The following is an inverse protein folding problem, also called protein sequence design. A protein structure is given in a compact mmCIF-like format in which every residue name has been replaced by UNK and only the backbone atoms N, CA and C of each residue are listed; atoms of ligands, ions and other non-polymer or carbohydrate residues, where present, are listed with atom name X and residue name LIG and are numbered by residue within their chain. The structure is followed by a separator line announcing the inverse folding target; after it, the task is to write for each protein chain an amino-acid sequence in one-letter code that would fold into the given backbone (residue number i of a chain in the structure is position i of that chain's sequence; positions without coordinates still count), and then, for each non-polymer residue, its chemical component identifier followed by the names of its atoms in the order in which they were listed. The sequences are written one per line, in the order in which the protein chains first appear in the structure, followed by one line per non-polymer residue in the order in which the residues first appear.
data_IF_805534184680
#
_entry.id   IF_805534184680
#
_cell.length_a   1.000
_cell.length_b   1.000
_cell.length_c   1.000
_cell.angle_alpha   90.00
_cell.angle_beta   90.00
_cell.angle_gamma   90.00
#
_symmetry.space_group_name_H-M   'P 1'
#
loop_
_entity.id
_entity.type
_entity.pdbx_description
1 polymer ?
#
# COMPACT_ATOMS: atom_id res chain seq x y z
N UNK A 1 -24.10 15.34 -35.76
CA UNK A 1 -25.08 14.93 -34.25
C UNK A 1 -25.18 15.86 -33.81
N UNK A 2 -26.79 16.17 -33.73
CA UNK A 2 -27.13 16.92 -33.40
C UNK A 2 -27.65 16.99 -31.90
N UNK A 3 -27.06 16.76 -30.54
CA UNK A 3 -27.44 16.86 -29.85
C UNK A 3 -28.83 17.68 -29.19
N UNK A 4 -29.90 17.46 -29.11
CA UNK A 4 -30.94 18.09 -28.54
C UNK A 4 -30.95 18.71 -26.83
N UNK A 5 -30.63 20.13 -26.81
CA UNK A 5 -30.78 20.51 -25.85
C UNK A 5 -32.29 20.15 -24.93
N UNK A 6 -32.42 19.92 -23.39
CA UNK A 6 -33.17 19.21 -22.46
C UNK A 6 -34.09 20.19 -22.44
N UNK A 7 -35.28 20.24 -22.81
CA UNK A 7 -36.66 20.87 -22.53
C UNK A 7 -36.32 21.70 -21.05
N UNK A 8 -36.79 22.94 -20.72
CA UNK A 8 -36.57 23.36 -19.27
C UNK A 8 -37.70 22.90 -18.67
N UNK A 9 -37.58 22.14 -17.10
CA UNK A 9 -38.36 21.96 -16.35
C UNK A 9 -38.26 20.20 -16.49
N UNK A 10 -37.08 19.32 -17.00
CA UNK A 10 -36.80 17.91 -17.08
C UNK A 10 -35.97 17.97 -15.64
N UNK A 11 -36.34 16.76 -14.65
CA UNK A 11 -35.92 16.85 -13.45
C UNK A 11 -34.51 16.28 -13.69
N UNK A 12 -33.14 16.69 -12.86
CA UNK A 12 -32.51 15.95 -13.21
C UNK A 12 -32.27 14.34 -12.77
N UNK A 13 -32.02 13.53 -13.42
CA UNK A 13 -31.64 12.49 -13.36
C UNK A 13 -30.46 11.69 -13.50
N UNK A 14 -29.95 10.81 -12.26
CA UNK A 14 -28.68 9.96 -12.09
C UNK A 14 -28.56 9.29 -13.52
N UNK A 15 -27.55 9.38 -13.85
CA UNK A 15 -27.45 8.53 -15.47
C UNK A 15 -27.09 7.48 -14.93
N UNK A 16 -27.91 6.28 -15.38
CA UNK A 16 -27.46 4.80 -15.35
C UNK A 16 -26.56 4.17 -16.40
N UNK A 17 -25.48 4.88 -16.59
CA UNK A 17 -24.42 4.65 -17.49
C UNK A 17 -23.32 3.63 -16.52
N UNK A 18 -23.01 2.74 -17.46
CA UNK A 18 -21.73 1.86 -16.64
C UNK A 18 -20.35 2.58 -16.27
N UNK A 19 -20.34 3.99 -16.72
CA UNK A 19 -19.11 4.85 -16.15
C UNK A 19 -19.42 5.72 -15.25
N UNK A 20 -20.73 5.60 -14.82
CA UNK A 20 -21.26 6.49 -13.65
C UNK A 20 -21.24 5.80 -12.14
N UNK A 21 -22.06 4.43 -13.05
CA UNK A 21 -21.55 3.51 -11.84
C UNK A 21 -20.11 2.98 -11.63
N UNK A 22 -19.67 3.31 -12.58
CA UNK A 22 -18.25 3.03 -11.51
C UNK A 22 -17.59 4.01 -11.19
N UNK A 23 -17.41 5.18 -11.73
CA UNK A 23 -17.39 6.66 -10.49
C UNK A 23 -18.35 6.17 -9.02
N UNK A 24 -18.98 5.86 -9.05
CA UNK A 24 -19.66 5.64 -7.83
C UNK A 24 -19.02 4.33 -6.56
N UNK A 25 -18.37 3.91 -7.51
CA UNK A 25 -17.99 2.50 -6.60
C UNK A 25 -16.30 3.12 -6.81
N UNK A 26 -15.93 3.65 -7.56
CA UNK A 26 -14.60 4.22 -6.76
C UNK A 26 -15.00 5.25 -5.98
N UNK A 27 -15.59 5.82 -6.09
CA UNK A 27 -16.12 7.12 -4.78
C UNK A 27 -16.55 6.42 -3.58
N UNK A 28 -17.19 4.80 -3.59
CA UNK A 28 -17.39 4.24 -2.61
C UNK A 28 -16.34 3.45 -1.98
N UNK A 29 -15.24 2.75 -2.69
CA UNK A 29 -14.47 2.26 -2.30
C UNK A 29 -13.00 3.29 -1.64
N UNK A 30 -13.31 4.46 -2.24
CA UNK A 30 -12.00 5.62 -1.55
C UNK A 30 -13.02 5.86 -0.13
N UNK A 31 -13.79 6.03 -0.19
CA UNK A 31 -14.66 6.46 1.00
C UNK A 31 -14.46 5.27 2.39
N UNK A 32 -14.75 4.43 1.65
CA UNK A 32 -14.45 3.02 2.90
C UNK A 32 -13.14 2.55 3.06
N UNK A 33 -12.22 2.88 2.09
CA UNK A 33 -10.77 2.90 2.25
C UNK A 33 -10.17 4.50 2.33
N UNK A 34 -10.95 5.27 3.01
CA UNK A 34 -9.91 6.56 3.29
C UNK A 34 -8.75 6.36 3.16
N UNK A 35 -7.83 7.54 2.85
CA UNK A 35 -5.56 6.87 2.78
C UNK A 35 -6.20 7.46 3.95
N UNK A 36 -5.22 6.35 4.76
CA UNK A 36 -4.90 5.99 5.90
C UNK A 36 -4.44 7.73 6.41
N UNK A 37 -4.41 8.08 6.94
CA UNK A 37 -3.72 9.61 7.12
C UNK A 37 -2.62 8.98 6.91
N UNK A 38 -1.64 9.52 5.91
CA UNK A 38 -0.53 8.45 5.51
C UNK A 38 0.52 9.32 6.19
N UNK A 39 0.48 9.74 7.62
CA UNK A 39 1.29 9.79 8.67
C UNK A 39 1.36 8.76 9.23
N UNK A 40 1.92 7.40 8.22
CA UNK A 40 3.09 5.85 9.24
C UNK A 40 3.66 6.67 10.04
N UNK A 41 3.40 6.95 11.23
CA UNK A 41 4.00 7.40 12.75
C UNK A 41 4.74 7.96 12.02
N UNK A 42 4.98 9.28 11.91
CA UNK A 42 5.97 10.78 11.53
C UNK A 42 7.57 9.81 11.71
N UNK A 43 7.00 9.70 13.26
CA UNK A 43 8.36 9.69 14.02
C UNK A 43 8.49 7.70 14.59
N UNK A 44 8.97 7.03 14.30
CA UNK A 44 9.89 5.56 14.85
C UNK A 44 10.92 5.55 15.62
N UNK A 45 11.10 5.09 16.89
CA UNK A 45 11.57 4.74 17.59
C UNK A 45 12.21 3.68 17.41
N UNK A 46 13.57 2.89 16.84
CA UNK A 46 14.39 2.24 16.56
C UNK A 46 15.76 1.72 17.44
N UNK A 47 16.57 0.90 17.70
CA UNK A 47 17.33 0.46 18.19
C UNK A 47 18.38 0.43 17.05
N UNK A 48 20.02 1.44 17.71
CA UNK A 48 20.98 1.75 16.91
C UNK A 48 22.27 1.10 17.11
N UNK A 49 23.05 0.73 17.06
CA UNK A 49 24.18 0.57 16.89
C UNK A 49 25.28 1.40 16.26
N UNK A 50 26.21 2.12 17.04
CA UNK A 50 27.40 3.02 16.14
C UNK A 50 28.54 2.80 16.64
N UNK A 51 29.17 1.56 15.63
CA UNK A 51 30.98 2.01 15.57
C UNK A 51 30.74 0.60 17.55
N UNK A 52 30.14 -0.42 17.18
CA UNK A 52 30.56 -1.59 18.61
C UNK A 52 29.95 -1.02 19.69
N UNK A 53 29.12 0.07 19.86
CA UNK A 53 28.44 0.47 20.90
C UNK A 53 27.42 -0.53 21.91
N UNK A 54 27.32 0.58 22.73
CA UNK A 54 25.63 -0.36 23.13
C UNK A 54 25.14 0.07 22.60
N UNK A 55 23.81 -0.82 22.53
CA UNK A 55 22.33 -0.34 21.55
C UNK A 55 21.87 1.04 22.27
N UNK A 56 21.20 2.19 21.54
CA UNK A 56 20.84 3.31 21.63
C UNK A 56 19.60 3.28 20.94
N UNK A 57 18.61 3.96 21.80
CA UNK A 57 17.24 4.10 21.45
C UNK A 57 16.92 5.10 20.52
N UNK A 58 17.40 5.75 19.13
CA UNK A 58 16.89 6.82 18.72
C UNK A 58 15.81 6.98 17.82
N UNK A 59 14.54 8.27 17.93
CA UNK A 59 13.83 8.34 17.34
C UNK A 59 13.68 9.02 15.95
N UNK A 60 13.61 8.61 14.72
CA UNK A 60 13.58 9.35 13.78
C UNK A 60 12.65 9.62 13.01
N UNK A 61 12.59 10.78 12.04
CA UNK A 61 11.32 11.14 11.13
C UNK A 61 11.66 9.52 9.79
N UNK A 62 10.34 9.18 9.89
CA UNK A 62 10.46 8.03 8.82
C UNK A 62 10.46 8.27 7.37
N UNK A 63 10.17 9.38 6.76
CA UNK A 63 9.98 9.72 5.78
C UNK A 63 11.41 10.35 4.79
N UNK A 64 12.09 10.84 6.53
CA UNK A 64 13.22 11.17 5.67
C UNK A 64 14.16 9.91 6.32
N UNK A 65 14.21 9.63 6.69
CA UNK A 65 15.22 8.58 6.98
C UNK A 65 15.23 7.30 5.71
N UNK A 66 13.45 7.20 5.08
CA UNK A 66 13.47 6.25 3.79
C UNK A 66 14.36 7.07 2.84
N UNK A 67 14.17 8.66 2.72
CA UNK A 67 14.64 9.43 1.55
C UNK A 67 16.15 9.32 1.50
N UNK A 68 16.54 9.13 2.30
CA UNK A 68 18.20 9.27 2.92
C UNK A 68 18.46 7.84 2.07
N UNK A 69 18.01 6.84 2.53
CA UNK A 69 18.31 5.44 1.97
C UNK A 69 17.76 4.84 0.95
N UNK A 70 16.70 5.45 0.08
CA UNK A 70 16.16 5.60 -1.26
C UNK A 70 15.36 4.68 -1.23
N UNK A 71 14.75 4.26 0.01
CA UNK A 71 13.48 3.40 0.04
C UNK A 71 12.16 3.95 -0.36
N UNK A 72 11.11 3.70 -1.16
CA UNK A 72 9.71 4.69 -1.40
C UNK A 72 9.28 4.85 0.19
N UNK A 73 8.09 5.71 -0.51
CA UNK A 73 7.60 6.86 0.35
C UNK A 73 6.54 6.23 1.17
N UNK A 74 6.39 4.89 0.88
CA UNK A 74 5.15 4.17 1.69
C UNK A 74 5.61 2.82 1.62
N UNK A 75 4.76 1.87 2.95
CA UNK A 75 4.90 0.49 2.67
C UNK A 75 4.75 0.09 1.83
N UNK A 76 5.36 -0.95 1.16
CA UNK A 76 4.53 -1.33 -0.31
C UNK A 76 3.90 -3.40 0.45
N UNK A 77 4.59 -3.50 1.57
CA UNK A 77 4.33 -4.88 2.51
C UNK A 77 3.51 -4.58 3.25
N UNK A 78 3.07 -3.41 3.62
CA UNK A 78 1.71 -3.06 4.97
C UNK A 78 0.21 -3.16 4.69
N UNK A 79 0.72 -3.10 3.09
CA UNK A 79 -1.07 -2.02 2.60
C UNK A 79 -0.96 -3.07 0.87
N UNK A 80 -2.28 -3.42 0.44
CA UNK A 80 -2.36 -4.54 -0.51
C UNK A 80 -2.01 -5.49 -0.77
N UNK A 81 -1.84 -6.36 -1.94
CA UNK A 81 -2.16 -7.70 -2.14
C UNK A 81 -0.77 -8.19 -1.04
N UNK A 82 -0.23 -7.76 -0.54
CA UNK A 82 1.28 -8.64 0.44
C UNK A 82 1.09 -8.21 2.03
N UNK A 83 -0.20 -7.65 2.56
CA UNK A 83 -0.07 -7.21 3.61
C UNK A 83 -0.50 -8.74 4.39
N UNK A 84 -1.30 -9.82 4.14
CA UNK A 84 -1.02 -11.07 4.40
C UNK A 84 0.40 -12.09 4.44
N UNK A 85 1.05 -11.05 3.63
CA UNK A 85 2.44 -12.36 3.42
C UNK A 85 3.29 -12.52 5.00
N UNK A 86 3.07 -13.72 4.95
CA UNK A 86 3.86 -14.22 6.09
C UNK A 86 4.69 -15.00 4.99
N UNK A 87 5.85 -14.89 5.32
CA UNK A 87 7.08 -15.72 4.79
C UNK A 87 7.19 -17.14 5.24
N UNK A 88 7.09 -17.91 4.93
CA UNK A 88 7.04 -19.35 5.31
C UNK A 88 8.39 -19.60 6.21
N UNK A 89 8.56 -20.18 7.11
CA UNK A 89 9.77 -20.32 7.59
C UNK A 89 10.46 -20.93 6.90
N UNK A 90 12.02 -20.75 7.36
CA UNK A 90 12.67 -21.40 6.69
C UNK A 90 12.54 -23.07 7.30
N UNK A 91 13.00 -23.97 6.17
CA UNK A 91 12.99 -25.49 6.47
C UNK A 91 13.64 -26.00 7.31
N UNK A 92 13.01 -26.19 8.38
CA UNK A 92 14.02 -26.45 9.38
C UNK A 92 15.04 -27.39 9.22
N UNK A 93 14.51 -28.74 8.07
CA UNK A 93 15.69 -29.79 8.05
C UNK A 93 16.34 -29.47 6.29
N UNK A 94 17.64 -29.98 5.92
CA UNK A 94 18.22 -29.84 4.81
C UNK A 94 17.29 -29.98 4.23
N UNK A 95 16.63 -29.52 3.04
CA UNK A 95 16.08 -30.67 2.35
C UNK A 95 16.98 -31.17 1.33
N UNK A 96 17.82 -32.59 0.55
CA UNK A 96 18.15 -32.88 -0.25
C UNK A 96 18.00 -32.94 -1.28
N UNK A 97 19.13 -32.61 -2.29
CA UNK A 97 18.16 -31.39 -3.82
C UNK A 97 18.15 -32.34 -5.07
N UNK A 98 17.20 -33.43 -4.40
CA UNK A 98 16.83 -34.16 -5.28
C UNK A 98 16.47 -34.24 -6.97
N UNK A 99 15.73 -32.55 -7.10
CA UNK A 99 16.12 -32.44 -8.97
C UNK A 99 17.22 -31.98 -9.51
N UNK A 100 17.98 -31.77 -8.71
CA UNK A 100 19.60 -31.50 -9.47
C UNK A 100 20.48 -33.14 -9.72
N UNK A 101 19.96 -33.91 -9.01
CA UNK A 101 20.89 -35.29 -8.98
C UNK A 101 20.39 -36.11 -10.30
N UNK A 102 20.62 -35.90 -11.47
CA UNK A 102 20.57 -36.99 -12.51
C UNK A 102 20.77 -35.17 -13.68
N UNK A 103 22.05 -35.71 -14.69
CA UNK A 103 22.23 -35.59 -15.72
C UNK A 103 23.54 -36.55 -16.56
#
# INVERSE_FOLDING_TARGET
MTQARQSAGTAVAVPDTATFRQMQHLDAVGAADPPEDRDEDLYQTIDVRLNGSTELQLTFNVQRLRAVLGLPSHNAMGSGIFSTFVPSPEPAEDIEDVDHQDD
#
